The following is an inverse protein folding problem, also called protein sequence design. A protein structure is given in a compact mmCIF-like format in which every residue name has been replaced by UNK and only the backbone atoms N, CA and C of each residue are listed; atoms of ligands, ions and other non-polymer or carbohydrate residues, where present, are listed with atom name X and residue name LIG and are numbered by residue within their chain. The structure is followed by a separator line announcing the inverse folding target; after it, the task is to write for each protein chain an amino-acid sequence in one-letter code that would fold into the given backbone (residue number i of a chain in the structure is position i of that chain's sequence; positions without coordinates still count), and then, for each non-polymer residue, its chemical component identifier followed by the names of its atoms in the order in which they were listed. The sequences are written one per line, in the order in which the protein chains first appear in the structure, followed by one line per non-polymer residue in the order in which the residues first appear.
data_IF_439718191651
#
_entry.id   IF_439718191651
#
_cell.length_a   1.000
_cell.length_b   1.000
_cell.length_c   1.000
_cell.angle_alpha   90.00
_cell.angle_beta   90.00
_cell.angle_gamma   90.00
#
_symmetry.space_group_name_H-M   'P 1'
#
loop_
_entity.id
_entity.type
_entity.pdbx_description
1 polymer ?
#
# COMPACT_ATOMS: atom_id res chain seq x y z
N UNK A 1 -6.34 15.62 -8.67
CA UNK A 1 -5.23 15.26 -9.96
C UNK A 1 -4.77 16.58 -10.67
N UNK A 2 -3.56 16.90 -10.51
CA UNK A 2 -2.91 18.27 -11.12
C UNK A 2 -2.27 17.86 -12.46
N UNK A 3 -2.74 18.47 -13.56
CA UNK A 3 -2.08 18.52 -14.54
C UNK A 3 -0.38 19.64 -14.61
N UNK A 4 0.50 19.04 -14.83
CA UNK A 4 1.46 19.60 -15.03
C UNK A 4 1.95 19.77 -16.39
N UNK A 5 2.21 20.95 -17.05
CA UNK A 5 2.88 21.09 -18.47
C UNK A 5 4.45 21.62 -18.75
N UNK A 6 5.20 20.54 -19.21
CA UNK A 6 6.40 21.10 -19.24
C UNK A 6 6.47 21.28 -20.57
N UNK A 7 7.27 22.74 -20.71
CA UNK A 7 7.48 23.13 -22.75
C UNK A 7 9.00 22.83 -22.62
N UNK A 8 9.34 21.53 -23.64
CA UNK A 8 10.44 21.40 -24.30
C UNK A 8 10.20 22.34 -25.65
N UNK A 9 12.02 23.19 -25.99
CA UNK A 9 12.24 23.49 -27.66
C UNK A 9 12.76 22.71 -28.21
N UNK A 10 12.29 22.47 -28.72
CA UNK A 10 12.43 21.09 -30.00
C UNK A 10 12.79 22.12 -31.30
N UNK A 11 14.17 21.35 -32.43
CA UNK A 11 14.01 21.87 -33.83
C UNK A 11 13.00 21.18 -34.52
N UNK A 12 11.87 20.31 -34.21
CA UNK A 12 11.22 20.08 -35.03
C UNK A 12 9.90 21.00 -35.26
N UNK A 13 9.30 21.28 -36.17
CA UNK A 13 8.41 22.01 -36.84
C UNK A 13 6.76 21.24 -36.36
N UNK A 14 7.02 20.30 -35.37
CA UNK A 14 5.69 19.88 -35.04
C UNK A 14 5.99 19.87 -33.67
N UNK A 15 4.87 20.76 -32.73
CA UNK A 15 4.22 20.31 -31.65
C UNK A 15 4.59 18.95 -31.04
N UNK A 16 5.11 18.45 -30.15
CA UNK A 16 5.59 17.23 -29.18
C UNK A 16 4.77 17.69 -27.97
N UNK A 17 2.99 17.28 -27.36
CA UNK A 17 2.53 17.32 -26.28
C UNK A 17 2.78 15.62 -25.35
N UNK A 18 4.28 16.16 -24.08
CA UNK A 18 4.03 15.18 -23.49
C UNK A 18 3.30 15.30 -22.45
N UNK A 19 2.21 14.56 -21.78
CA UNK A 19 2.03 14.37 -20.62
C UNK A 19 2.76 13.42 -19.70
N UNK A 20 2.74 13.72 -18.90
CA UNK A 20 3.59 12.98 -17.65
C UNK A 20 2.92 13.32 -16.10
N UNK A 21 2.37 11.94 -16.00
CA UNK A 21 1.22 12.10 -14.91
C UNK A 21 2.24 11.78 -13.74
N UNK A 22 2.35 12.30 -12.84
CA UNK A 22 2.89 12.17 -11.56
C UNK A 22 2.04 11.62 -10.78
N UNK A 23 1.73 10.70 -10.09
CA UNK A 23 1.06 9.86 -9.76
C UNK A 23 1.83 10.44 -8.44
N UNK A 24 0.53 11.34 -7.58
CA UNK A 24 1.13 11.64 -5.97
C UNK A 24 0.95 10.38 -4.74
N UNK A 25 2.08 9.90 -4.35
CA UNK A 25 2.09 8.65 -3.42
C UNK A 25 1.74 9.53 -2.19
N UNK A 26 0.91 9.18 -1.54
CA UNK A 26 0.61 9.35 -0.11
C UNK A 26 1.63 9.00 0.79
N UNK A 27 2.75 9.96 1.74
CA UNK A 27 3.53 9.55 2.74
C UNK A 27 2.69 8.83 3.38
N UNK A 28 3.97 7.60 3.96
CA UNK A 28 3.09 7.00 5.18
C UNK A 28 3.54 7.30 6.44
N UNK A 29 2.74 7.56 7.13
CA UNK A 29 2.81 7.96 8.53
C UNK A 29 3.64 7.10 9.41
N UNK A 30 3.90 8.09 10.37
CA UNK A 30 5.26 7.57 11.10
C UNK A 30 4.35 6.44 12.04
N UNK A 31 3.54 6.08 12.18
CA UNK A 31 3.01 4.50 12.94
C UNK A 31 3.21 3.58 11.60
N UNK A 32 2.76 3.38 10.44
CA UNK A 32 2.75 2.66 9.66
C UNK A 32 4.75 2.46 9.55
N UNK A 33 5.44 3.73 9.37
CA UNK A 33 6.89 3.64 9.43
C UNK A 33 7.02 2.84 10.67
N UNK A 34 6.59 2.45 11.95
CA UNK A 34 7.03 2.35 12.93
C UNK A 34 6.98 0.46 12.74
N UNK A 35 5.70 0.35 12.08
CA UNK A 35 5.62 -1.43 11.86
C UNK A 35 6.07 -1.94 11.42
N UNK A 36 6.52 -0.99 10.05
CA UNK A 36 7.49 -1.76 8.83
C UNK A 36 8.72 -1.54 9.51
N UNK A 37 9.66 -1.11 10.27
CA UNK A 37 10.49 -1.20 11.34
C UNK A 37 10.31 -2.71 11.94
N UNK A 38 9.69 -2.85 12.41
CA UNK A 38 8.99 -4.24 13.82
C UNK A 38 9.34 -5.50 12.71
N UNK A 39 8.51 -5.64 11.79
CA UNK A 39 9.00 -6.08 10.17
C UNK A 39 10.65 -6.35 10.07
N UNK A 40 10.65 -5.42 9.77
CA UNK A 40 12.23 -5.66 9.15
C UNK A 40 13.68 -6.04 10.38
N UNK A 41 12.72 -5.51 12.02
CA UNK A 41 13.78 -6.14 12.57
C UNK A 41 13.23 -7.80 13.13
N UNK A 42 12.33 -8.53 12.73
CA UNK A 42 11.54 -9.40 13.14
C UNK A 42 11.74 -10.50 11.98
N UNK A 43 11.52 -10.13 10.65
CA UNK A 43 12.33 -10.90 10.03
C UNK A 43 14.19 -11.25 9.54
N UNK A 44 14.35 -12.23 9.87
CA UNK A 44 15.77 -12.79 10.18
C UNK A 44 16.24 -12.82 8.48
N UNK A 45 16.27 -13.83 8.04
CA UNK A 45 16.43 -13.52 6.64
C UNK A 45 15.57 -13.44 5.38
N UNK A 46 15.86 -12.17 5.28
CA UNK A 46 15.14 -11.02 3.95
C UNK A 46 15.27 -11.79 2.97
N UNK A 47 15.84 -12.54 2.31
CA UNK A 47 15.79 -13.75 0.91
C UNK A 47 14.48 -14.36 0.49
N UNK A 48 14.02 -14.65 2.04
CA UNK A 48 12.71 -15.51 1.66
C UNK A 48 11.81 -15.52 2.84
N UNK A 49 10.69 -15.25 2.97
CA UNK A 49 9.84 -15.72 4.08
C UNK A 49 9.27 -16.71 4.50
N UNK A 50 9.55 -17.40 5.58
CA UNK A 50 8.71 -18.35 6.48
C UNK A 50 7.30 -18.31 6.89
N UNK A 51 6.41 -19.34 6.72
CA UNK A 51 5.31 -19.28 6.93
C UNK A 51 4.68 -18.51 8.60
N UNK A 52 5.17 -18.44 9.34
CA UNK A 52 5.73 -18.04 10.47
C UNK A 52 5.31 -16.32 10.16
N UNK A 53 6.45 -16.32 9.56
CA UNK A 53 6.72 -14.57 9.60
C UNK A 53 5.75 -13.77 8.43
N UNK A 54 5.09 -14.97 7.54
CA UNK A 54 4.21 -14.38 7.13
C UNK A 54 2.84 -14.16 7.67
N UNK A 55 2.44 -14.41 8.56
CA UNK A 55 1.44 -14.56 9.68
C UNK A 55 1.64 -13.84 10.48
N UNK A 56 2.69 -13.19 10.83
CA UNK A 56 2.95 -12.08 11.99
C UNK A 56 3.39 -10.92 11.20
N UNK A 57 3.64 -10.55 9.91
CA UNK A 57 3.58 -9.68 8.79
C UNK A 57 1.93 -9.29 8.44
N UNK A 58 1.17 -10.24 8.64
CA UNK A 58 -0.56 -9.79 8.50
C UNK A 58 -1.22 -9.45 9.63
N UNK A 59 -0.48 -10.23 10.76
CA UNK A 59 -1.45 -9.70 11.96
C UNK A 59 -0.79 -8.20 12.36
N UNK A 60 0.48 -7.58 11.75
CA UNK A 60 1.04 -6.18 11.86
C UNK A 60 0.39 -5.55 11.08
N UNK A 61 -0.51 -5.10 9.75
CA UNK A 61 -1.08 -4.81 8.62
C UNK A 61 -2.49 -4.94 9.08
N UNK A 62 -2.80 -5.94 9.56
CA UNK A 62 -4.48 -5.97 10.40
C UNK A 62 -4.26 -4.86 11.39
N UNK A 63 -3.57 -5.10 12.58
CA UNK A 63 -3.59 -4.00 13.40
C UNK A 63 -3.45 -2.44 13.03
N UNK A 64 -2.43 -2.20 11.83
CA UNK A 64 -2.77 -0.79 11.11
C UNK A 64 -4.35 -0.33 11.12
N UNK A 65 -4.65 -0.99 9.93
CA UNK A 65 -6.17 -1.01 9.58
C UNK A 65 -7.28 -0.99 10.40
N UNK A 66 -7.39 -1.52 11.26
CA UNK A 66 -8.05 -1.98 12.37
C UNK A 66 -7.79 -0.40 13.70
N UNK A 67 -6.79 0.21 13.70
CA UNK A 67 -7.00 1.38 13.74
C UNK A 67 -7.03 2.92 13.34
N UNK A 68 -7.21 2.29 12.02
CA UNK A 68 -7.67 3.43 10.86
C UNK A 68 -6.70 4.21 9.97
N UNK A 69 -5.49 3.60 10.19
CA UNK A 69 -4.36 3.83 9.45
C UNK A 69 -4.86 3.78 7.75
N UNK A 70 -4.09 4.03 7.12
CA UNK A 70 -4.00 3.87 5.37
C UNK A 70 -2.79 4.03 4.69
N UNK A 71 -2.37 3.30 4.08
CA UNK A 71 -1.19 3.63 3.52
C UNK A 71 -1.10 2.98 1.54
N UNK A 72 -0.45 3.24 0.96
CA UNK A 72 -0.33 3.56 -0.07
C UNK A 72 0.55 2.00 -0.49
N UNK A 73 0.60 1.28 -1.44
CA UNK A 73 1.63 -0.11 -1.46
C UNK A 73 2.25 0.26 -1.81
N UNK A 74 2.17 0.92 -3.00
CA UNK A 74 3.69 1.49 -3.65
C UNK A 74 4.59 2.20 -3.03
N UNK A 75 3.74 2.72 -2.42
CA UNK A 75 5.31 3.24 -0.90
C UNK A 75 5.71 2.24 0.06
N UNK A 76 4.72 1.63 0.67
CA UNK A 76 4.89 0.10 1.16
C UNK A 76 6.41 -0.97 0.68
N UNK A 77 5.88 -0.78 -0.87
CA UNK A 77 7.52 -1.78 -1.65
C UNK A 77 8.52 -0.73 -2.13
N UNK A 78 8.66 0.42 -1.93
CA UNK A 78 9.62 1.50 -1.92
C UNK A 78 10.27 1.78 -0.45
N UNK A 79 9.58 1.57 0.41
CA UNK A 79 9.89 1.92 1.78
C UNK A 79 11.24 0.67 2.16
N UNK A 80 10.82 -0.55 1.80
CA UNK A 80 11.48 -1.53 1.53
C UNK A 80 12.43 -1.72 1.07
N UNK A 81 12.53 -0.91 -0.48
CA UNK A 81 13.62 -0.91 -1.24
C UNK A 81 14.64 0.25 -0.40
N UNK A 82 14.04 1.08 -0.18
CA UNK A 82 14.88 2.12 0.18
C UNK A 82 15.60 1.86 1.59
N UNK A 83 15.62 1.15 2.53
CA UNK A 83 15.49 0.50 4.03
C UNK A 83 17.20 0.15 3.36
N UNK A 84 17.21 -0.71 2.60
CA UNK A 84 18.71 -0.79 2.48
C UNK A 84 18.90 -2.17 3.09
N UNK A 85 18.23 -3.15 3.52
CA UNK A 85 18.81 -4.71 4.09
C UNK A 85 17.80 -5.76 3.29
N UNK A 86 16.68 -5.00 2.55
CA UNK A 86 15.71 -5.69 1.15
C UNK A 86 16.53 -6.08 0.29
N UNK A 87 17.22 -6.95 -0.20
CA UNK A 87 18.12 -6.99 -1.22
C UNK A 87 17.01 -7.82 -2.34
N UNK A 88 16.32 -8.92 -2.18
CA UNK A 88 15.51 -9.23 -2.92
C UNK A 88 14.29 -8.56 -3.11
N UNK A 89 13.88 -8.63 -4.58
CA UNK A 89 12.68 -8.25 -4.87
C UNK A 89 11.76 -8.96 -4.52
N UNK A 90 11.45 -10.35 -4.63
CA UNK A 90 10.29 -10.90 -4.20
C UNK A 90 9.83 -11.10 -2.75
N UNK A 91 10.77 -11.20 -1.54
CA UNK A 91 10.16 -10.79 -0.51
C UNK A 91 9.17 -9.53 -0.21
N UNK A 92 9.69 -8.03 -0.54
CA UNK A 92 9.67 -7.05 -0.48
C UNK A 92 8.06 -6.96 -1.43
N UNK A 93 7.70 -7.15 -2.78
CA UNK A 93 6.44 -7.25 -3.71
C UNK A 93 5.80 -8.08 -2.89
N UNK A 94 6.36 -9.48 -2.12
CA UNK A 94 5.10 -10.49 -0.87
C UNK A 94 4.55 -9.43 -0.07
N UNK A 95 5.46 -8.81 0.64
CA UNK A 95 5.07 -7.62 1.95
C UNK A 95 3.93 -6.95 1.04
N UNK A 96 3.92 -6.55 0.34
CA UNK A 96 3.40 -5.84 -0.68
C UNK A 96 1.76 -6.19 -1.24
N UNK A 97 2.25 -7.24 -1.08
CA UNK A 97 0.81 -7.74 -1.50
C UNK A 97 -0.15 -8.27 -0.55
N UNK A 98 0.85 -8.39 0.73
CA UNK A 98 0.32 -8.74 1.86
C UNK A 98 -0.61 -7.80 2.71
N UNK A 99 0.19 -6.72 2.13
CA UNK A 99 -0.74 -4.95 2.97
C UNK A 99 -1.73 -4.90 2.13
N UNK A 100 -1.93 -4.89 1.14
CA UNK A 100 -3.14 -4.80 -0.06
C UNK A 100 -4.10 -5.58 0.06
N UNK A 101 -3.84 -6.62 0.19
CA UNK A 101 -4.72 -7.71 0.59
C UNK A 101 -5.95 -7.95 1.82
N UNK A 102 -4.98 -7.11 2.99
CA UNK A 102 -5.56 -7.32 4.22
C UNK A 102 -6.40 -5.61 3.90
N UNK A 103 -5.84 -4.69 3.30
CA UNK A 103 -6.53 -3.46 3.05
C UNK A 103 -7.84 -3.54 2.63
N UNK A 104 -7.99 -4.12 1.28
CA UNK A 104 -8.97 -4.71 0.99
C UNK A 104 -9.84 -5.51 1.35
N UNK A 105 -9.78 -6.50 1.65
CA UNK A 105 -10.50 -7.01 3.00
C UNK A 105 -11.10 -6.80 4.02
N UNK A 106 -10.41 -5.77 4.62
CA UNK A 106 -10.93 -4.83 5.41
C UNK A 106 -11.86 -4.12 4.92
N UNK A 107 -11.98 -3.09 3.75
CA UNK A 107 -12.72 -2.67 3.44
C UNK A 107 -13.96 -3.45 2.84
N UNK A 108 -13.59 -4.42 2.08
CA UNK A 108 -14.60 -5.24 1.70
C UNK A 108 -16.01 -5.41 3.10
N UNK A 109 -15.52 -6.06 4.18
CA UNK A 109 -16.03 -6.31 5.67
C UNK A 109 -16.88 -5.04 5.95
N UNK A 110 -16.18 -4.22 6.12
CA UNK A 110 -16.87 -2.78 6.27
C UNK A 110 -17.94 -2.64 5.92
N UNK A 111 -17.97 -2.31 4.43
CA UNK A 111 -19.06 -2.10 3.20
C UNK A 111 -20.17 -3.04 3.67
N UNK A 112 -19.88 -4.50 3.41
CA UNK A 112 -21.20 -5.28 4.70
C UNK A 112 -21.96 -4.72 5.67
N UNK A 113 -20.79 -4.19 6.67
CA UNK A 113 -21.49 -3.82 7.91
C UNK A 113 -22.46 -2.74 7.97
N UNK A 114 -22.30 -1.68 6.75
CA UNK A 114 -23.60 -0.83 6.51
C UNK A 114 -24.62 -1.45 5.91
N UNK A 115 -24.47 -2.28 5.19
CA UNK A 115 -26.39 -2.98 4.85
C UNK A 115 -26.93 -3.50 5.65
N UNK A 116 -26.32 -3.68 7.15
CA UNK A 116 -27.35 -5.03 8.33
C UNK A 116 -28.34 -4.40 9.03
N UNK A 117 -28.59 -2.95 8.93
CA UNK A 117 -29.36 -2.39 9.60
C UNK A 117 -30.81 -1.50 9.11
N UNK A 118 -30.64 -1.68 7.83
CA UNK A 118 -31.58 -1.08 7.32
C UNK A 118 -33.01 -2.11 7.59
N UNK A 119 -33.46 -2.36 8.35
CA UNK A 119 -34.84 -1.99 8.17
C UNK A 119 -35.75 -2.85 7.21
N UNK A 120 -35.88 -3.63 6.99
CA UNK A 120 -36.59 -4.46 5.53
C UNK A 120 -38.17 -4.97 6.33
N UNK A 121 -39.27 -4.01 6.99
CA UNK A 121 -39.77 -3.47 7.41
C UNK A 121 -40.79 -4.42 5.99
N UNK A 122 -40.76 -5.47 5.29
CA UNK A 122 -42.28 -5.85 4.89
C UNK A 122 -43.12 -6.66 5.71
N UNK A 123 -43.77 -4.96 5.53
CA UNK A 123 -45.69 -4.83 5.79
C UNK A 123 -46.29 -5.40 5.34
N UNK A 124 -46.64 -6.62 6.21
CA UNK A 124 -48.48 -7.46 5.96
C UNK A 124 -48.69 -7.71 4.47
#
# INVERSE_FOLDING_TARGET
MSNYWIAIKTMSTQKIVIEYYVKIHMPLTNNVIIKLNEITTMVEDKSKLSESEIDEIKSIFKELIENGERYDVDEIEFWFENEGSWKTKEPRVRIANLSNYIQDKHQQTSHLKIISDDDCGCGH
#
